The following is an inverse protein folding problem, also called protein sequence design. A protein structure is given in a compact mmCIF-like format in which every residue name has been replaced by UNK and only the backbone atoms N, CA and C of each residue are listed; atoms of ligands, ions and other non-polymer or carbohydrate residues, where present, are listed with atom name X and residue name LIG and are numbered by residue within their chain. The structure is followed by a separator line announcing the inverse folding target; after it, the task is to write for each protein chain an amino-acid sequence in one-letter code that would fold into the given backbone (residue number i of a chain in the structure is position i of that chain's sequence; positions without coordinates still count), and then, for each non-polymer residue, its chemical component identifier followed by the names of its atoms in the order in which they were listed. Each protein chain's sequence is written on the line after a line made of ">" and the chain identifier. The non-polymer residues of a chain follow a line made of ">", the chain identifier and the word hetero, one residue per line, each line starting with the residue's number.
data_IF_207175855210
#
_entry.id   IF_207175855210
#
_cell.length_a   1.000
_cell.length_b   1.000
_cell.length_c   1.000
_cell.angle_alpha   90.00
_cell.angle_beta   90.00
_cell.angle_gamma   90.00
#
_symmetry.space_group_name_H-M   'P 1'
#
loop_
_entity.id
_entity.type
_entity.pdbx_description
1 polymer ?
#
# COMPACT_ATOMS: atom_id res chain seq x y z
N UNK A 1 60.81 -42.14 22.07
CA UNK A 1 59.35 -40.46 21.84
C UNK A 1 60.24 -40.44 20.08
N UNK A 2 58.52 -39.89 19.94
CA UNK A 2 58.54 -39.44 18.47
C UNK A 2 59.44 -37.70 18.74
N UNK A 3 60.06 -37.04 17.60
CA UNK A 3 59.94 -35.77 17.88
C UNK A 3 59.17 -34.97 17.67
N UNK A 4 58.56 -33.72 18.31
CA UNK A 4 57.81 -33.00 18.09
C UNK A 4 57.67 -32.17 16.98
N UNK A 5 56.60 -32.81 16.08
CA UNK A 5 56.82 -32.00 14.87
C UNK A 5 55.66 -30.71 14.86
N UNK A 6 56.11 -29.84 14.04
CA UNK A 6 55.35 -28.95 14.48
C UNK A 6 53.95 -28.67 13.06
N UNK A 7 52.87 -28.70 13.50
CA UNK A 7 51.69 -28.73 12.70
C UNK A 7 51.29 -27.24 12.18
N UNK A 8 51.43 -27.43 10.79
CA UNK A 8 50.35 -26.21 10.13
C UNK A 8 49.48 -25.88 9.01
N UNK A 9 48.31 -25.31 9.53
CA UNK A 9 46.82 -25.46 9.15
C UNK A 9 47.35 -25.26 7.31
N UNK A 10 46.54 -26.21 6.35
CA UNK A 10 46.23 -25.81 5.09
C UNK A 10 45.07 -24.34 4.81
N UNK A 11 45.94 -23.45 3.96
CA UNK A 11 44.79 -22.31 3.65
C UNK A 11 42.99 -22.67 3.46
N UNK A 12 42.24 -22.06 3.43
CA UNK A 12 40.73 -22.02 3.48
C UNK A 12 40.62 -22.75 1.91
N UNK A 13 39.85 -24.28 2.24
CA UNK A 13 39.63 -24.72 1.03
C UNK A 13 40.44 -25.82 0.18
N UNK A 14 41.93 -25.86 0.88
CA UNK A 14 42.97 -26.99 0.19
C UNK A 14 43.24 -28.27 1.51
N UNK A 15 43.06 -29.35 0.84
CA UNK A 15 43.34 -30.51 1.60
C UNK A 15 44.67 -31.38 1.18
N UNK A 16 45.33 -31.75 1.52
CA UNK A 16 45.81 -33.32 1.24
C UNK A 16 45.17 -33.92 -0.01
N UNK A 17 45.78 -34.43 -1.00
CA UNK A 17 44.92 -35.13 -1.63
C UNK A 17 44.68 -36.82 -1.75
N UNK A 18 45.69 -36.89 -0.89
CA UNK A 18 45.71 -38.88 -1.00
C UNK A 18 44.71 -38.86 0.60
N UNK A 19 45.01 -38.04 1.78
CA UNK A 19 44.52 -38.17 3.04
C UNK A 19 43.19 -37.44 3.74
N UNK A 20 42.99 -36.31 2.49
CA UNK A 20 42.37 -35.55 3.31
C UNK A 20 42.52 -34.29 4.64
N UNK A 21 43.64 -34.54 4.77
CA UNK A 21 44.66 -34.19 6.32
C UNK A 21 44.12 -32.15 5.91
N UNK A 22 43.79 -31.42 6.93
CA UNK A 22 44.00 -30.01 7.04
C UNK A 22 44.95 -29.99 7.72
N UNK A 23 46.44 -30.48 8.03
CA UNK A 23 47.31 -30.29 8.49
C UNK A 23 48.43 -30.64 8.22
N UNK A 24 49.42 -29.86 7.95
CA UNK A 24 51.17 -30.46 7.59
C UNK A 24 52.58 -30.12 8.16
N UNK A 25 53.46 -30.57 7.88
CA UNK A 25 54.35 -30.51 8.70
C UNK A 25 55.76 -30.81 7.63
N UNK A 26 57.09 -29.48 8.10
CA UNK A 26 58.01 -30.02 7.10
C UNK A 26 58.76 -30.54 8.23
N UNK A 27 59.71 -31.51 6.90
CA UNK A 27 61.04 -32.62 7.96
C UNK A 27 61.73 -32.12 6.43
N UNK A 28 63.15 -32.25 6.56
CA UNK A 28 64.16 -31.91 5.81
C UNK A 28 63.80 -30.83 4.35
N UNK A 29 63.13 -30.23 4.56
CA UNK A 29 62.91 -29.01 2.97
C UNK A 29 61.71 -29.20 2.40
N UNK A 30 60.81 -30.52 2.96
CA UNK A 30 59.70 -31.11 1.97
C UNK A 30 58.65 -31.14 3.02
N UNK A 31 57.31 -30.95 2.24
CA UNK A 31 56.40 -30.76 3.50
C UNK A 31 55.46 -32.18 2.71
N UNK A 32 54.67 -32.31 4.12
CA UNK A 32 54.22 -33.54 4.40
C UNK A 32 52.78 -33.53 5.16
N UNK A 33 51.55 -34.67 4.96
CA UNK A 33 50.75 -34.67 5.34
C UNK A 33 51.18 -34.67 6.85
N UNK A 34 50.23 -34.23 8.19
CA UNK A 34 50.26 -35.10 9.10
C UNK A 34 49.69 -36.21 9.65
N UNK A 35 48.64 -36.59 8.93
CA UNK A 35 47.82 -37.74 9.12
C UNK A 35 49.06 -39.47 8.99
N UNK A 36 48.95 -39.29 7.54
CA UNK A 36 49.84 -40.30 7.08
C UNK A 36 51.16 -39.95 6.26
N UNK A 37 51.55 -38.78 6.53
CA UNK A 37 53.12 -38.36 6.00
C UNK A 37 53.24 -38.18 4.25
N UNK A 38 51.98 -38.37 3.52
CA UNK A 38 52.37 -38.02 1.97
C UNK A 38 52.81 -36.49 1.86
N UNK A 39 54.29 -36.86 1.14
CA UNK A 39 55.22 -35.86 0.52
C UNK A 39 54.19 -35.07 -0.50
N UNK A 40 53.37 -33.79 0.10
CA UNK A 40 53.02 -32.99 -0.92
C UNK A 40 53.92 -32.58 -2.09
N UNK A 41 53.55 -33.24 -3.32
CA UNK A 41 54.72 -32.99 -4.34
C UNK A 41 53.80 -31.32 -4.74
N UNK A 42 54.74 -30.59 -4.53
CA UNK A 42 54.88 -29.17 -5.49
C UNK A 42 54.11 -28.62 -5.75
N UNK A 43 52.95 -27.57 -4.91
CA UNK A 43 52.36 -26.86 -5.68
C UNK A 43 52.41 -26.39 -6.75
N UNK A 44 51.67 -26.53 -7.73
CA UNK A 44 51.68 -25.69 -9.44
C UNK A 44 51.44 -23.97 -8.95
N UNK A 45 51.04 -23.58 -7.59
CA UNK A 45 51.36 -22.32 -7.24
C UNK A 45 52.57 -21.92 -6.47
N UNK A 46 54.04 -22.25 -7.53
CA UNK A 46 55.54 -22.31 -6.49
C UNK A 46 55.68 -21.39 -5.45
N UNK A 47 55.92 -22.17 -4.52
CA UNK A 47 56.39 -21.46 -3.47
C UNK A 47 57.80 -21.86 -3.33
N UNK A 48 58.43 -20.67 -3.47
CA UNK A 48 60.02 -20.65 -3.36
C UNK A 48 60.28 -20.12 -1.78
N UNK A 49 60.97 -21.23 -0.78
CA UNK A 49 61.65 -20.79 0.50
C UNK A 49 62.45 -19.89 -0.09
N UNK A 50 61.34 -18.52 0.31
CA UNK A 50 63.25 -17.09 0.75
C UNK A 50 63.69 -17.39 1.98
N UNK A 51 65.14 -17.82 1.81
CA UNK A 51 65.61 -17.99 2.82
C UNK A 51 66.01 -16.49 3.23
N UNK A 52 65.26 -15.71 4.25
CA UNK A 52 65.62 -14.54 4.56
C UNK A 52 66.76 -14.75 5.82
N UNK A 53 67.70 -14.78 5.62
CA UNK A 53 68.71 -14.61 6.29
C UNK A 53 68.80 -13.92 7.20
N UNK A 54 68.81 -13.80 8.72
CA UNK A 54 68.93 -13.53 9.96
C UNK A 54 69.59 -12.57 10.50
N UNK A 55 70.26 -11.44 9.57
CA UNK A 55 70.33 -9.97 10.23
C UNK A 55 69.58 -9.37 9.71
N UNK A 56 69.21 -9.02 11.02
CA UNK A 56 68.83 -6.74 11.47
C UNK A 56 68.52 -6.46 10.36
N UNK A 57 66.84 -6.76 10.43
CA UNK A 57 66.17 -5.34 9.94
C UNK A 57 64.82 -5.05 11.43
N UNK A 58 65.67 -4.52 11.85
CA UNK A 58 65.18 -3.49 12.93
C UNK A 58 64.15 -2.55 12.07
N UNK A 59 63.03 -2.71 11.82
CA UNK A 59 61.77 -1.64 11.09
C UNK A 59 60.71 -2.18 10.77
N UNK A 60 60.04 -2.68 12.10
CA UNK A 60 58.59 -2.87 11.85
C UNK A 60 57.47 -1.45 10.99
N UNK A 61 57.85 -1.61 9.50
CA UNK A 61 57.05 -0.51 8.83
C UNK A 61 55.73 -0.83 9.40
N UNK A 62 55.31 0.54 9.74
CA UNK A 62 54.22 0.99 10.63
C UNK A 62 53.27 0.82 9.36
N UNK A 63 52.50 -0.17 9.09
CA UNK A 63 51.83 -0.31 8.25
C UNK A 63 50.30 0.79 8.28
N UNK A 64 49.89 1.58 7.54
CA UNK A 64 49.15 2.36 7.54
C UNK A 64 48.18 1.63 6.44
N UNK A 65 46.92 1.00 7.53
CA UNK A 65 45.85 0.68 7.09
C UNK A 65 44.93 2.16 6.56
N UNK A 66 44.91 2.40 5.06
CA UNK A 66 44.49 3.45 4.77
C UNK A 66 42.71 3.26 5.79
N UNK A 67 42.55 4.40 6.60
CA UNK A 67 41.54 4.36 7.27
C UNK A 67 39.96 4.67 6.36
N UNK A 68 39.17 3.47 5.92
CA UNK A 68 38.02 3.41 5.15
C UNK A 68 37.09 4.91 5.39
N UNK A 69 37.74 5.81 4.48
CA UNK A 69 36.74 7.08 5.12
C UNK A 69 35.28 6.64 5.50
N UNK A 70 34.53 6.49 6.43
CA UNK A 70 33.27 6.59 6.81
C UNK A 70 32.75 7.55 6.02
N UNK A 71 32.00 7.47 4.71
CA UNK A 71 31.28 8.40 4.18
C UNK A 71 29.84 8.53 4.74
N UNK A 72 30.09 9.61 5.68
CA UNK A 72 28.71 10.00 6.69
C UNK A 72 27.79 9.35 5.32
N UNK A 73 26.79 8.36 5.85
CA UNK A 73 25.50 8.14 5.13
C UNK A 73 24.50 9.19 6.31
N UNK A 74 24.46 10.04 5.49
CA UNK A 74 23.59 11.23 5.81
C UNK A 74 22.29 10.26 5.50
N UNK A 75 21.27 10.02 6.62
CA UNK A 75 20.15 9.31 7.22
C UNK A 75 19.26 9.84 5.81
N UNK A 76 19.00 9.33 4.61
CA UNK A 76 18.06 10.37 3.46
C UNK A 76 16.73 10.10 4.21
N UNK A 77 16.28 9.17 4.67
CA UNK A 77 15.38 8.81 5.07
C UNK A 77 14.94 9.80 6.39
N UNK A 78 13.85 10.51 6.62
CA UNK A 78 13.99 11.42 7.91
C UNK A 78 13.26 10.43 8.98
N UNK A 79 12.94 10.81 10.39
CA UNK A 79 12.62 9.48 11.53
C UNK A 79 11.81 10.65 12.68
N UNK A 80 11.21 9.84 13.32
CA UNK A 80 10.34 10.67 14.59
C UNK A 80 9.53 12.02 13.99
N UNK A 81 9.68 13.05 14.70
CA UNK A 81 8.49 13.95 14.70
C UNK A 81 8.87 14.41 13.27
N UNK A 82 10.17 15.19 12.61
CA UNK A 82 10.49 15.20 11.12
C UNK A 82 9.86 14.39 10.31
N UNK A 83 9.69 13.23 9.85
CA UNK A 83 8.75 12.26 9.05
C UNK A 83 7.18 12.38 9.03
N UNK A 84 6.61 12.73 10.21
CA UNK A 84 5.22 13.05 10.79
C UNK A 84 5.23 14.73 10.53
N UNK A 85 5.82 15.87 10.21
CA UNK A 85 6.03 17.05 9.41
C UNK A 85 5.64 16.85 7.85
N UNK A 86 6.74 15.99 7.79
CA UNK A 86 6.80 15.96 5.91
C UNK A 86 5.82 15.25 5.58
N UNK A 87 5.10 14.14 6.27
CA UNK A 87 3.81 13.58 5.98
C UNK A 87 2.79 14.31 5.63
N UNK A 88 2.42 15.24 6.72
CA UNK A 88 1.68 16.26 6.89
C UNK A 88 1.34 17.19 5.42
N UNK A 89 2.87 17.56 5.06
CA UNK A 89 3.38 18.75 4.21
C UNK A 89 2.68 17.77 2.72
N UNK A 90 3.03 16.75 2.81
CA UNK A 90 2.87 15.78 1.16
C UNK A 90 1.35 16.12 1.20
N UNK A 91 0.44 15.58 2.47
CA UNK A 91 -0.50 15.55 2.22
C UNK A 91 -1.63 17.05 2.10
N UNK A 92 -1.08 18.19 2.73
CA UNK A 92 -1.34 19.53 2.29
C UNK A 92 -1.30 19.75 0.74
N UNK A 93 -0.12 19.24 0.38
CA UNK A 93 -0.09 19.77 -0.70
C UNK A 93 -1.10 18.71 -1.93
N UNK A 94 -1.38 17.49 -1.70
CA UNK A 94 -2.13 16.97 -2.17
C UNK A 94 -3.59 17.25 -2.22
N UNK A 95 -4.16 17.69 -0.68
CA UNK A 95 -5.57 18.26 -0.54
C UNK A 95 -5.28 20.22 -1.33
N UNK A 96 -4.73 20.57 -1.82
CA UNK A 96 -4.25 21.72 -2.36
C UNK A 96 -4.53 21.76 -3.43
N UNK A 97 -4.00 20.77 -4.14
CA UNK A 97 -4.31 20.58 -5.90
C UNK A 97 -5.96 19.68 -5.90
N UNK A 98 -6.38 18.89 -4.72
CA UNK A 98 -8.18 18.80 -4.74
C UNK A 98 -9.05 19.58 -4.97
N UNK A 99 -8.56 20.82 -3.93
CA UNK A 99 -9.55 22.20 -3.63
C UNK A 99 -9.09 22.89 -5.05
N UNK A 100 -8.07 22.73 -5.42
CA UNK A 100 -8.06 23.70 -6.94
C UNK A 100 -8.42 23.19 -7.77
N UNK A 101 -8.59 21.84 -7.56
CA UNK A 101 -8.93 21.49 -9.13
C UNK A 101 -10.82 21.78 -9.26
N UNK A 102 -11.34 21.43 -7.96
CA UNK A 102 -12.49 21.54 -7.11
C UNK A 102 -13.41 22.98 -8.02
N UNK A 103 -12.33 24.11 -7.28
CA UNK A 103 -12.70 25.24 -7.50
C UNK A 103 -12.82 25.60 -9.36
N UNK A 104 -11.06 25.69 -10.22
CA UNK A 104 -11.11 25.69 -11.16
C UNK A 104 -11.54 24.86 -12.56
N UNK A 105 -11.90 23.85 -12.05
CA UNK A 105 -12.52 22.48 -13.11
C UNK A 105 -14.03 22.06 -13.18
N UNK A 106 -14.54 22.34 -11.57
CA UNK A 106 -16.09 21.91 -11.20
C UNK A 106 -16.71 22.90 -10.95
N UNK A 107 -15.95 24.64 -10.84
CA UNK A 107 -16.83 26.00 -10.58
C UNK A 107 -17.26 25.36 -8.98
N UNK A 108 -16.55 24.92 -8.16
CA UNK A 108 -17.27 25.25 -6.62
C UNK A 108 -16.68 26.87 -6.32
N UNK A 109 -17.32 27.33 -5.22
CA UNK A 109 -17.17 28.44 -4.92
C UNK A 109 -15.59 28.39 -3.86
N UNK A 110 -15.02 29.80 -4.30
CA UNK A 110 -13.74 30.00 -3.86
C UNK A 110 -13.79 29.50 -1.88
N UNK A 111 -14.48 29.90 -1.58
CA UNK A 111 -14.65 30.04 -0.05
C UNK A 111 -14.70 28.28 0.09
N UNK A 112 -15.04 27.34 -0.56
CA UNK A 112 -14.80 26.09 -0.28
C UNK A 112 -12.56 25.95 -0.05
N UNK A 113 -12.24 26.26 -0.43
CA UNK A 113 -10.46 26.14 0.16
C UNK A 113 -10.35 26.86 1.34
N UNK A 114 -10.90 28.50 2.16
CA UNK A 114 -10.73 28.27 3.19
C UNK A 114 -11.04 27.44 4.67
N UNK A 115 -13.09 27.44 4.20
CA UNK A 115 -13.56 26.44 5.00
C UNK A 115 -12.70 24.78 4.78
N UNK A 116 -11.69 24.37 4.06
CA UNK A 116 -11.17 23.14 3.95
C UNK A 116 -9.98 23.17 4.62
N UNK A 117 -9.16 24.78 4.42
CA UNK A 117 -8.11 25.04 5.08
C UNK A 117 -8.30 25.18 6.84
N UNK A 118 -9.22 26.31 7.60
CA UNK A 118 -9.60 25.86 8.10
C UNK A 118 -9.83 24.19 9.27
N UNK A 119 -10.37 23.43 8.76
CA UNK A 119 -10.73 22.31 8.85
C UNK A 119 -9.76 21.47 9.47
N UNK A 120 -8.95 21.63 8.22
CA UNK A 120 -7.52 20.88 8.31
C UNK A 120 -6.46 21.20 9.40
N UNK A 121 -6.71 22.84 9.52
CA UNK A 121 -5.73 23.28 10.82
C UNK A 121 -6.54 23.11 11.95
N UNK A 122 -7.52 22.53 11.98
CA UNK A 122 -8.10 22.23 13.06
C UNK A 122 -7.75 20.98 13.63
N UNK A 123 -7.92 20.19 12.53
CA UNK A 123 -7.10 18.52 12.79
C UNK A 123 -5.54 18.93 13.02
N UNK A 124 -4.85 19.44 12.79
CA UNK A 124 -3.17 19.41 12.72
C UNK A 124 -2.82 20.27 13.72
N UNK A 125 -3.36 21.53 14.15
CA UNK A 125 -3.18 21.95 15.85
C UNK A 125 -3.71 20.96 17.05
N UNK A 126 -4.57 20.20 17.09
CA UNK A 126 -4.72 18.94 17.80
C UNK A 126 -3.30 18.04 18.12
N UNK A 127 -2.70 18.06 17.11
CA UNK A 127 -1.06 18.02 17.83
C UNK A 127 -0.12 18.48 18.10
N UNK A 128 0.26 18.47 18.78
CA UNK A 128 1.01 19.37 19.76
C UNK A 128 2.54 19.52 18.51
N UNK A 129 2.40 20.08 18.26
CA UNK A 129 3.51 20.64 17.76
C UNK A 129 4.80 21.08 19.14
N UNK A 130 5.18 19.81 19.83
CA UNK A 130 5.95 20.39 20.70
C UNK A 130 7.15 21.06 19.99
N UNK A 131 7.30 22.33 20.54
CA UNK A 131 8.19 23.48 20.94
C UNK A 131 9.47 23.27 20.80
N UNK A 132 10.37 22.33 20.32
CA UNK A 132 11.29 22.47 20.84
C UNK A 132 12.58 23.37 20.94
N UNK A 133 12.25 24.23 22.08
CA UNK A 133 12.89 25.31 22.62
C UNK A 133 14.31 24.72 22.85
N UNK A 134 15.14 24.61 21.60
CA UNK A 134 16.54 24.41 21.65
C UNK A 134 17.25 25.59 22.56
N UNK A 135 17.49 25.58 23.74
CA UNK A 135 17.57 26.08 25.28
C UNK A 135 18.59 24.49 25.80
N UNK A 136 19.52 24.58 25.73
CA UNK A 136 20.49 23.52 26.93
C UNK A 136 20.50 23.43 27.79
N UNK A 137 20.12 22.56 28.71
CA UNK A 137 19.62 22.42 30.13
C UNK A 137 19.71 20.80 30.85
N UNK A 138 20.79 20.49 30.87
CA UNK A 138 20.61 19.24 31.42
C UNK A 138 19.48 18.92 32.88
N UNK A 139 18.59 17.98 32.66
CA UNK A 139 17.54 17.22 33.73
C UNK A 139 16.90 16.48 33.06
N UNK A 140 16.19 15.46 33.33
CA UNK A 140 16.80 13.92 34.27
C UNK A 140 16.66 12.85 33.42
N UNK A 141 17.38 11.39 34.26
CA UNK A 141 17.04 10.67 33.21
C UNK A 141 15.57 9.64 33.49
N UNK A 142 14.32 9.82 32.98
CA UNK A 142 13.61 9.19 33.27
C UNK A 142 13.64 7.79 34.02
N UNK A 143 13.26 7.43 34.61
CA UNK A 143 13.81 5.92 35.29
C UNK A 143 12.96 4.84 34.55
N UNK A 144 14.04 4.11 33.83
CA UNK A 144 13.28 2.59 33.44
C UNK A 144 12.13 1.89 34.17
N UNK A 145 10.78 1.95 34.56
CA UNK A 145 10.00 0.92 35.07
C UNK A 145 9.69 -0.34 34.30
N UNK A 146 10.50 -1.36 34.40
CA UNK A 146 10.58 -2.46 34.20
C UNK A 146 9.07 -2.97 34.78
N UNK A 147 7.97 -3.16 34.07
CA UNK A 147 6.82 -4.34 34.27
C UNK A 147 6.43 -4.74 32.82
N UNK A 148 7.07 -5.68 32.39
CA UNK A 148 6.82 -6.73 31.23
C UNK A 148 5.36 -7.14 31.57
N UNK A 149 4.34 -6.85 31.12
CA UNK A 149 2.42 -7.49 31.00
C UNK A 149 2.86 -8.19 29.83
N UNK A 150 3.71 -9.72 30.24
CA UNK A 150 3.39 -10.19 28.75
C UNK A 150 1.83 -10.86 28.47
N UNK A 151 1.01 -10.17 27.56
CA UNK A 151 0.26 -10.63 27.22
C UNK A 151 0.43 -10.20 25.68
N UNK A 152 0.29 -11.47 24.94
CA UNK A 152 0.62 -11.52 23.58
C UNK A 152 -0.86 -11.15 22.88
N UNK A 153 -0.61 -9.88 21.96
CA UNK A 153 -2.02 -9.66 21.15
C UNK A 153 -1.32 -9.93 20.22
N UNK A 154 -1.44 -10.79 19.45
CA UNK A 154 -2.09 -10.67 18.28
C UNK A 154 -2.65 -9.38 17.26
N UNK A 155 -1.87 -9.01 16.42
CA UNK A 155 -2.48 -8.19 15.19
C UNK A 155 -3.85 -8.24 14.68
N UNK A 156 -5.33 -8.50 15.67
CA UNK A 156 -6.15 -8.34 15.01
C UNK A 156 -6.82 -7.31 14.44
N UNK A 157 -7.05 -6.88 13.13
CA UNK A 157 -7.33 -6.36 12.01
C UNK A 157 -8.38 -5.18 12.66
N UNK A 158 -7.61 -4.00 12.67
CA UNK A 158 -8.12 -2.71 13.40
C UNK A 158 -9.75 -2.66 12.84
N UNK A 159 -10.60 -2.83 13.52
CA UNK A 159 -11.78 -2.06 13.63
C UNK A 159 -11.90 -0.88 13.55
N UNK A 160 -11.85 0.02 12.66
CA UNK A 160 -11.87 1.37 12.51
C UNK A 160 -13.28 1.59 13.42
N UNK A 161 -11.94 2.71 14.60
CA UNK A 161 -13.00 3.01 16.23
C UNK A 161 -14.07 4.38 15.26
N UNK A 162 -15.05 4.14 15.65
CA UNK A 162 -15.80 5.25 14.92
C UNK A 162 -15.84 6.82 15.02
N UNK A 163 -15.27 7.11 15.78
CA UNK A 163 -14.63 8.38 16.05
C UNK A 163 -13.72 7.92 17.18
N UNK A 164 -11.96 9.39 16.55
CA UNK A 164 -11.17 9.27 16.96
C UNK A 164 -10.66 10.85 17.95
N UNK A 165 -9.83 10.48 19.11
CA UNK A 165 -9.30 11.57 19.55
C UNK A 165 -8.25 11.72 18.89
N UNK A 166 -8.02 13.49 18.71
CA UNK A 166 -6.56 13.92 18.52
C UNK A 166 -5.77 14.12 19.43
N UNK A 167 -6.29 14.28 20.56
CA UNK A 167 -5.66 14.73 22.09
C UNK A 167 -4.47 13.91 22.48
N UNK A 168 -3.14 14.50 22.73
CA UNK A 168 -2.63 12.95 23.03
C UNK A 168 -2.93 13.11 24.41
N UNK A 169 -3.53 11.89 24.91
CA UNK A 169 -3.79 11.26 26.18
C UNK A 169 -2.13 9.92 26.08
N UNK A 170 -2.16 9.92 27.33
CA UNK A 170 -0.51 9.07 27.57
C UNK A 170 -0.85 8.08 27.22
N UNK A 171 0.22 7.65 26.12
CA UNK A 171 -0.15 6.23 25.89
C UNK A 171 -0.89 5.64 24.07
N UNK A 172 -1.49 6.46 23.60
CA UNK A 172 -1.97 6.54 22.19
C UNK A 172 -1.45 6.87 21.16
N UNK A 173 -1.17 5.73 20.20
CA UNK A 173 -0.88 6.32 19.04
C UNK A 173 -0.88 6.98 18.18
N UNK A 174 0.07 8.30 17.39
CA UNK A 174 -0.28 9.52 17.11
C UNK A 174 -1.23 8.85 15.67
N UNK A 175 -2.40 9.33 15.54
CA UNK A 175 -3.99 9.62 15.24
C UNK A 175 -3.36 9.95 13.70
N UNK A 176 -2.77 9.51 13.08
CA UNK A 176 -2.09 10.22 11.56
C UNK A 176 -2.96 10.16 10.78
N UNK A 177 -3.81 11.43 9.63
CA UNK A 177 -3.91 11.21 8.76
C UNK A 177 -4.01 10.16 7.41
N UNK A 178 -5.26 9.82 7.03
CA UNK A 178 -5.03 8.93 6.07
C UNK A 178 -5.36 10.09 4.82
N UNK A 179 -4.81 9.32 3.70
CA UNK A 179 -4.61 10.12 1.84
C UNK A 179 -6.79 9.96 1.76
N UNK A 180 -7.19 9.17 2.23
CA UNK A 180 -8.89 9.19 2.15
C UNK A 180 -9.13 10.06 2.40
N UNK A 181 -8.51 11.03 3.90
CA UNK A 181 -9.22 11.79 4.41
C UNK A 181 -9.02 12.97 3.84
N UNK A 182 -8.13 13.22 2.89
CA UNK A 182 -8.60 14.44 1.84
C UNK A 182 -9.14 14.44 1.11
N UNK A 183 -10.25 13.43 0.80
CA UNK A 183 -11.04 13.81 0.10
C UNK A 183 -12.50 13.84 0.91
N UNK A 184 -11.96 13.18 2.02
CA UNK A 184 -12.97 13.18 3.13
C UNK A 184 -13.28 14.53 3.46
N UNK A 185 -12.24 15.75 3.60
CA UNK A 185 -12.22 17.09 4.41
C UNK A 185 -12.96 18.00 2.71
N UNK A 186 -12.74 17.41 1.66
CA UNK A 186 -13.23 18.18 0.33
C UNK A 186 -14.65 17.99 0.69
N UNK A 187 -15.39 17.06 0.98
CA UNK A 187 -16.41 16.44 1.07
C UNK A 187 -17.19 17.53 2.37
N UNK A 188 -17.11 17.04 3.58
CA UNK A 188 -16.99 18.20 4.78
C UNK A 188 -17.28 19.68 4.29
N UNK A 189 -16.09 19.90 3.49
CA UNK A 189 -16.10 21.75 3.17
C UNK A 189 -17.35 21.85 2.17
N UNK A 190 -17.86 21.04 1.18
CA UNK A 190 -19.03 20.97 0.60
C UNK A 190 -20.04 20.75 1.25
N UNK A 191 -20.17 19.90 2.55
CA UNK A 191 -21.60 19.78 3.14
C UNK A 191 -21.45 21.71 3.48
N UNK A 192 -20.73 21.71 4.80
CA UNK A 192 -20.62 23.45 5.37
C UNK A 192 -20.93 24.16 4.22
N UNK A 193 -20.60 24.27 3.09
CA UNK A 193 -20.80 25.23 2.31
C UNK A 193 -22.27 25.03 1.80
N UNK A 194 -22.98 23.95 1.69
CA UNK A 194 -23.83 23.64 1.17
C UNK A 194 -24.44 23.39 -0.51
N UNK A 195 -23.20 23.16 -0.78
CA UNK A 195 -22.78 22.70 -2.04
C UNK A 195 -23.36 20.90 -2.40
N UNK A 196 -23.93 21.18 -2.90
CA UNK A 196 -24.70 19.53 -3.49
C UNK A 196 -24.14 18.53 -4.25
N UNK A 197 -22.29 18.40 -3.70
CA UNK A 197 -21.62 17.65 -3.91
C UNK A 197 -21.76 16.17 -3.50
N UNK A 198 -21.54 14.65 -4.46
CA UNK A 198 -22.15 13.47 -3.91
C UNK A 198 -20.65 12.84 -3.31
N UNK A 199 -21.13 12.13 -2.18
CA UNK A 199 -19.64 11.27 -2.18
C UNK A 199 -19.32 10.37 -3.26
N UNK A 200 -20.33 9.94 -4.25
CA UNK A 200 -20.24 9.43 -5.03
C UNK A 200 -19.31 9.80 -6.96
N UNK A 201 -19.69 10.62 -6.25
CA UNK A 201 -18.64 11.67 -7.26
C UNK A 201 -17.70 12.10 -7.62
N UNK A 202 -16.86 12.41 -5.96
CA UNK A 202 -16.11 12.57 -5.86
C UNK A 202 -15.10 11.24 -5.69
N UNK A 203 -16.01 10.63 -5.81
CA UNK A 203 -15.14 8.21 -5.79
C UNK A 203 -15.08 8.22 -7.07
N UNK A 204 -15.99 8.91 -8.21
CA UNK A 204 -15.79 8.41 -9.31
C UNK A 204 -14.71 9.28 -9.83
N UNK A 205 -14.81 10.70 -9.65
CA UNK A 205 -13.36 11.91 -9.87
C UNK A 205 -12.42 10.97 -9.55
N UNK A 206 -12.18 10.99 -8.30
CA UNK A 206 -11.23 10.10 -7.97
C UNK A 206 -10.36 8.49 -8.74
N UNK A 207 -11.21 7.84 -9.32
CA UNK A 207 -10.98 6.48 -9.99
C UNK A 207 -10.90 7.08 -11.08
N UNK A 208 -11.66 7.52 -11.65
CA UNK A 208 -11.44 8.37 -13.42
C UNK A 208 -9.92 9.13 -13.02
N UNK A 209 -9.67 9.32 -12.14
CA UNK A 209 -8.19 9.99 -12.27
C UNK A 209 -8.06 11.37 -12.62
N UNK A 210 -9.73 12.21 -12.40
CA UNK A 210 -9.82 13.46 -12.67
C UNK A 210 -9.46 14.38 -11.77
N UNK A 211 -9.65 14.20 -10.66
CA UNK A 211 -9.28 14.83 -9.37
C UNK A 211 -8.35 13.86 -9.08
N UNK A 212 -7.29 14.62 -8.34
CA UNK A 212 -5.70 14.80 -7.89
C UNK A 212 -5.99 13.69 -6.87
N UNK A 213 -5.58 12.29 -7.13
CA UNK A 213 -5.73 11.46 -5.65
C UNK A 213 -5.29 10.03 -5.90
N UNK A 214 -5.16 9.09 -7.31
CA UNK A 214 -4.39 8.27 -7.39
C UNK A 214 -3.29 7.95 -7.84
N UNK A 215 -2.55 9.06 -8.43
CA UNK A 215 -1.22 9.32 -8.70
C UNK A 215 -0.78 10.77 -7.75
N UNK A 216 -1.54 10.95 -6.61
CA UNK A 216 -0.78 12.13 -5.36
C UNK A 216 0.53 11.51 -5.63
N UNK A 217 1.14 10.67 -5.07
CA UNK A 217 2.17 10.31 -4.70
C UNK A 217 3.42 10.26 -5.51
N UNK A 218 3.07 10.57 -7.01
CA UNK A 218 3.90 10.64 -7.86
C UNK A 218 3.78 11.82 -8.54
N UNK A 219 2.86 12.86 -8.31
CA UNK A 219 3.17 14.51 -8.64
C UNK A 219 3.55 14.94 -7.52
N UNK A 220 4.31 14.44 -5.98
CA UNK A 220 4.68 14.99 -4.78
C UNK A 220 6.46 15.08 -5.56
N UNK A 221 6.59 16.02 -5.26
CA UNK A 221 8.68 16.59 -5.34
C UNK A 221 9.09 15.76 -4.88
N UNK A 222 10.43 15.68 -5.87
CA UNK A 222 10.82 14.45 -5.64
C UNK A 222 11.83 14.37 -4.35
N UNK A 223 12.03 15.85 -3.78
CA UNK A 223 12.73 15.87 -2.61
C UNK A 223 12.03 15.09 -1.17
N UNK A 224 10.64 15.41 -1.62
CA UNK A 224 9.78 15.06 -0.40
C UNK A 224 9.85 13.29 -0.26
N UNK A 225 9.77 13.04 -1.49
CA UNK A 225 9.62 11.33 -1.99
C UNK A 225 10.75 10.61 -1.62
N UNK A 226 11.86 11.03 -1.26
CA UNK A 226 13.25 10.50 -1.07
C UNK A 226 12.81 10.03 0.51
N UNK A 227 12.81 11.33 1.14
CA UNK A 227 13.00 11.80 2.23
C UNK A 227 11.67 11.02 3.10
N UNK A 228 10.44 10.58 2.89
CA UNK A 228 9.76 9.96 3.15
C UNK A 228 9.59 8.30 4.08
N UNK A 229 9.40 7.85 4.89
CA UNK A 229 9.38 6.79 5.23
C UNK A 229 8.36 6.00 4.76
N UNK A 230 9.22 4.34 4.49
CA UNK A 230 8.24 3.39 3.75
C UNK A 230 6.48 3.51 4.62
N UNK A 231 6.64 3.46 6.08
CA UNK A 231 5.74 3.77 6.53
C UNK A 231 4.64 4.42 5.78
N UNK A 232 5.06 5.80 5.83
CA UNK A 232 3.59 6.54 5.17
C UNK A 232 4.25 7.05 3.66
N UNK A 233 4.63 6.42 3.04
CA UNK A 233 4.92 6.16 1.51
C UNK A 233 4.27 5.01 0.85
N UNK A 234 3.76 3.57 2.04
CA UNK A 234 3.12 2.89 1.40
C UNK A 234 1.67 2.99 1.13
N UNK A 235 0.84 3.78 2.05
CA UNK A 235 -0.68 4.10 1.93
C UNK A 235 -0.98 4.73 1.05
N UNK A 236 0.33 5.91 0.97
CA UNK A 236 -0.05 6.89 -0.55
C UNK A 236 0.52 6.37 -2.00
N UNK A 237 1.24 5.01 -1.88
CA UNK A 237 0.86 4.58 -3.14
C UNK A 237 -0.15 3.50 -3.64
N UNK A 238 -0.76 3.21 -2.75
CA UNK A 238 -1.73 2.16 -2.01
C UNK A 238 -3.06 2.96 -2.78
N UNK A 239 -3.08 4.91 -2.78
CA UNK A 239 -4.11 5.10 -3.02
C UNK A 239 -4.36 5.01 -4.90
N UNK A 240 -3.34 4.92 -5.72
CA UNK A 240 -3.53 4.29 -6.73
C UNK A 240 -4.52 3.06 -7.12
N UNK A 241 -4.73 2.52 -6.11
CA UNK A 241 -5.66 0.83 -6.60
C UNK A 241 -7.08 0.95 -5.90
N UNK A 242 -7.48 2.41 -5.15
CA UNK A 242 -8.59 2.73 -4.54
C UNK A 242 -9.36 2.67 -5.85
N UNK A 243 -10.37 1.50 -5.27
CA UNK A 243 -11.45 1.35 -5.94
C UNK A 243 -13.27 2.21 -5.32
N UNK A 244 -13.08 2.07 -4.10
CA UNK A 244 -14.10 2.60 -3.41
C UNK A 244 -15.20 2.13 -3.23
N UNK A 245 -15.42 0.80 -3.25
CA UNK A 245 -16.65 0.10 -4.10
C UNK A 245 -16.74 -0.69 -2.56
N UNK A 246 -16.40 -0.73 -1.44
CA UNK A 246 -16.80 -1.03 -0.02
C UNK A 246 -17.37 0.26 0.73
N UNK A 247 -17.78 1.32 -0.14
CA UNK A 247 -18.57 2.09 0.79
C UNK A 247 -17.09 2.90 2.07
N UNK A 248 -16.24 2.34 1.97
CA UNK A 248 -14.66 3.03 2.65
C UNK A 248 -14.69 4.21 2.86
N UNK A 249 -15.17 5.15 2.03
CA UNK A 249 -15.19 6.70 1.86
C UNK A 249 -16.33 7.05 2.33
N UNK A 250 -17.30 6.52 2.39
CA UNK A 250 -18.49 7.17 3.09
C UNK A 250 -18.08 6.71 5.06
N UNK A 251 -17.46 5.84 4.89
CA UNK A 251 -16.95 5.48 6.47
C UNK A 251 -16.18 6.53 6.65
N UNK A 252 -15.36 6.79 5.66
CA UNK A 252 -14.43 7.91 5.88
C UNK A 252 -14.48 9.15 6.64
N UNK A 253 -15.26 9.67 5.42
CA UNK A 253 -16.23 10.63 5.99
C UNK A 253 -16.79 11.01 6.81
N UNK A 254 -17.51 10.02 7.24
CA UNK A 254 -18.46 10.04 8.74
C UNK A 254 -17.32 9.77 9.80
N UNK A 255 -16.48 9.03 10.14
CA UNK A 255 -15.57 8.97 10.91
C UNK A 255 -14.74 10.29 11.20
N UNK A 256 -14.90 10.65 10.18
CA UNK A 256 -14.21 11.98 10.09
C UNK A 256 -15.43 12.69 10.80
N UNK A 257 -16.26 13.12 10.52
CA UNK A 257 -17.67 14.35 11.28
C UNK A 257 -17.65 13.92 12.62
N UNK A 258 -17.67 12.74 13.16
CA UNK A 258 -17.48 11.96 14.65
C UNK A 258 -16.37 12.29 15.28
N UNK A 259 -15.18 12.44 14.24
CA UNK A 259 -14.15 12.80 15.10
C UNK A 259 -13.68 14.48 15.29
N UNK A 260 -14.59 15.45 13.98
CA UNK A 260 -14.53 16.84 14.32
C UNK A 260 -15.95 16.96 15.57
N UNK A 261 -16.88 16.46 15.78
CA UNK A 261 -17.46 16.24 17.07
C UNK A 261 -17.15 16.12 18.06
N UNK A 262 -16.48 15.11 18.29
CA UNK A 262 -16.02 14.57 19.78
C UNK A 262 -14.18 15.51 20.14
N UNK A 263 -13.95 16.31 19.36
CA UNK A 263 -12.67 17.26 20.07
C UNK A 263 -13.31 18.26 19.61
N UNK A 264 -13.72 18.92 18.57
CA UNK A 264 -14.53 19.88 18.84
C UNK A 264 -16.09 20.83 19.25
N UNK A 265 -16.57 19.78 19.72
CA UNK A 265 -18.14 19.94 19.58
C UNK A 265 -18.85 20.25 18.06
N UNK A 266 -18.15 20.06 16.96
CA UNK A 266 -18.32 20.74 15.56
C UNK A 266 -19.34 20.19 15.26
N UNK A 267 -20.92 20.68 15.00
CA UNK A 267 -22.10 20.14 14.39
C UNK A 267 -21.90 20.47 12.88
N UNK A 268 -22.16 19.51 11.74
CA UNK A 268 -22.48 19.63 10.45
C UNK A 268 -23.83 19.44 10.22
N UNK A 269 -23.82 20.35 9.12
CA UNK A 269 -25.57 20.87 8.76
C UNK A 269 -25.67 19.72 7.77
N UNK A 270 -27.36 19.38 7.48
CA UNK A 270 -27.74 18.16 6.83
C UNK A 270 -27.71 18.48 5.85
N UNK A 271 -27.17 17.40 4.58
CA UNK A 271 -27.07 17.23 3.08
C UNK A 271 -28.31 17.61 2.55
N UNK A 272 -27.70 18.34 1.80
CA UNK A 272 -28.72 18.92 0.95
C UNK A 272 -29.67 18.04 -0.31
N UNK A 273 -30.53 17.73 0.81
CA UNK A 273 -31.08 15.85 0.36
C UNK A 273 -31.70 16.47 -1.16
N UNK A 274 -32.61 17.88 -0.97
CA UNK A 274 -33.66 18.60 -2.08
C UNK A 274 -32.75 18.44 -3.23
N UNK A 275 -31.36 19.26 -3.93
CA UNK A 275 -30.49 19.13 -4.71
C UNK A 275 -29.90 17.62 -5.33
N UNK A 276 -29.51 16.85 -4.30
CA UNK A 276 -29.22 15.73 -4.36
C UNK A 276 -30.03 14.98 -4.98
N UNK A 277 -31.26 14.67 -4.25
CA UNK A 277 -32.41 13.81 -5.24
C UNK A 277 -32.56 14.66 -6.03
N UNK A 278 -32.64 15.87 -6.61
CA UNK A 278 -33.02 16.16 -8.30
C UNK A 278 -31.74 15.81 -9.28
N UNK A 279 -30.49 15.72 -8.12
CA UNK A 279 -29.51 15.10 -9.09
C UNK A 279 -29.77 13.80 -9.92
N UNK A 280 -30.32 12.71 -8.61
CA UNK A 280 -30.62 11.34 -8.67
C UNK A 280 -31.74 11.15 -10.21
N UNK A 281 -32.65 12.13 -9.76
CA UNK A 281 -34.27 12.07 -10.58
C UNK A 281 -33.43 12.29 -12.10
N UNK A 282 -32.74 13.16 -12.00
CA UNK A 282 -31.74 13.61 -13.42
C UNK A 282 -31.18 12.50 -14.40
N UNK A 283 -30.13 12.28 -13.19
CA UNK A 283 -29.52 11.04 -13.51
C UNK A 283 -30.03 9.62 -13.79
N UNK A 284 -31.48 9.25 -13.13
CA UNK A 284 -32.13 8.08 -13.73
C UNK A 284 -33.76 8.18 -14.77
N UNK A 285 -33.47 9.85 -15.00
CA UNK A 285 -34.50 10.12 -16.06
C UNK A 285 -36.11 10.14 -15.40
N UNK A 286 -35.83 10.56 -14.24
CA UNK A 286 -37.19 9.91 -13.52
C UNK A 286 -38.54 10.99 -14.02
N UNK A 287 -39.66 11.05 -14.40
CA UNK A 287 -40.34 11.92 -14.52
C UNK A 287 -40.47 12.70 -12.94
N UNK A 288 -40.21 13.68 -12.45
CA UNK A 288 -40.59 14.69 -11.40
C UNK A 288 -41.61 15.26 -11.54
N UNK A 289 -42.68 14.33 -11.32
CA UNK A 289 -44.49 14.73 -11.00
C UNK A 289 -43.86 15.97 -10.16
N UNK A 290 -44.08 17.89 -10.47
CA UNK A 290 -44.80 18.68 -9.39
C UNK A 290 -46.29 18.48 -10.00
N UNK A 291 -47.28 18.68 -8.46
CA UNK A 291 -46.79 20.21 -8.08
C UNK A 291 -47.54 19.95 -7.02
N UNK A 292 -46.58 20.30 -5.83
CA UNK A 292 -47.15 20.82 -4.56
C UNK A 292 -47.19 22.38 -4.55
N UNK A 293 -47.55 23.07 -4.29
CA UNK A 293 -46.66 24.38 -4.41
C UNK A 293 -46.17 25.35 -3.20
N UNK A 294 -46.22 24.86 -2.04
CA UNK A 294 -45.80 25.44 -1.01
C UNK A 294 -45.06 24.24 0.36
N UNK A 295 -44.74 23.42 -0.46
CA UNK A 295 -43.16 22.82 0.00
C UNK A 295 -42.72 22.05 -0.63
N UNK A 296 -41.20 21.83 -0.96
CA UNK A 296 -40.11 20.69 -1.82
C UNK A 296 -40.13 19.80 -0.73
N UNK A 297 -41.55 19.03 -0.91
CA UNK A 297 -41.46 17.05 -0.77
C UNK A 297 -40.58 16.94 -1.87
N UNK A 298 -39.76 16.52 -1.52
CA UNK A 298 -38.90 14.91 -1.74
C UNK A 298 -39.65 14.62 -3.49
N UNK A 299 -39.09 14.60 -4.46
CA UNK A 299 -40.25 14.37 -5.32
C UNK A 299 -40.58 12.77 -5.26
N UNK A 300 -42.03 13.08 -5.04
CA UNK A 300 -42.64 11.39 -5.08
C UNK A 300 -42.52 10.51 -6.02
N UNK A 301 -41.91 9.90 -5.73
CA UNK A 301 -41.55 8.90 -7.08
C UNK A 301 -42.67 7.55 -7.39
N UNK A 302 -43.24 8.22 -8.80
CA UNK A 302 -44.33 7.71 -9.19
C UNK A 302 -43.41 6.09 -10.52
N UNK A 303 -43.01 5.17 -9.13
CA UNK A 303 -42.51 3.91 -9.31
C UNK A 303 -43.15 2.87 -10.53
N UNK A 304 -44.91 3.30 -10.72
CA UNK A 304 -45.71 2.69 -11.65
C UNK A 304 -45.81 3.36 -13.10
N UNK A 305 -45.31 4.41 -12.94
CA UNK A 305 -44.92 5.67 -14.42
C UNK A 305 -43.81 5.30 -14.66
N UNK A 306 -42.79 5.41 -13.94
CA UNK A 306 -41.13 5.18 -14.19
C UNK A 306 -41.28 3.65 -15.00
N UNK A 307 -42.04 2.58 -14.34
CA UNK A 307 -42.05 0.97 -14.53
C UNK A 307 -42.20 1.37 -16.24
N UNK A 308 -43.42 2.25 -17.02
CA UNK A 308 -44.16 2.07 -17.99
C UNK A 308 -43.07 2.61 -18.91
N UNK A 309 -42.34 3.69 -18.51
CA UNK A 309 -41.39 4.50 -19.32
C UNK A 309 -40.14 3.63 -19.51
N UNK A 310 -39.37 2.72 -18.46
CA UNK A 310 -38.49 2.70 -18.75
C UNK A 310 -38.62 0.95 -19.41
N UNK A 311 -39.95 0.30 -19.17
CA UNK A 311 -39.92 -1.14 -19.72
C UNK A 311 -39.35 -1.35 -21.20
N UNK A 312 -39.16 -0.53 -22.19
CA UNK A 312 -38.57 -0.57 -23.57
C UNK A 312 -37.31 -0.65 -23.03
N UNK A 313 -37.07 0.18 -22.47
CA UNK A 313 -34.96 0.14 -22.12
C UNK A 313 -34.81 -1.16 -21.27
N UNK A 314 -35.39 -1.71 -20.41
CA UNK A 314 -34.90 -2.35 -19.62
C UNK A 314 -35.00 -3.90 -20.39
N UNK A 315 -36.03 -3.82 -21.22
CA UNK A 315 -36.84 -5.58 -22.09
C UNK A 315 -35.38 -5.79 -22.89
N UNK A 316 -34.51 -4.30 -23.51
CA UNK A 316 -33.44 -4.53 -24.35
C UNK A 316 -31.82 -5.03 -23.71
N UNK A 317 -31.70 -5.05 -22.49
CA UNK A 317 -30.76 -5.25 -21.32
C UNK A 317 -30.49 -6.44 -21.26
N UNK A 318 -32.17 -7.31 -21.05
CA UNK A 318 -32.17 -9.05 -20.67
C UNK A 318 -32.26 -9.66 -21.98
N UNK A 319 -32.02 -9.52 -23.18
CA UNK A 319 -31.56 -9.74 -24.54
C UNK A 319 -30.09 -10.47 -23.75
N UNK A 320 -29.36 -9.82 -23.30
CA UNK A 320 -28.22 -10.47 -23.14
C UNK A 320 -27.71 -11.43 -21.81
N UNK A 321 -28.94 -11.96 -21.31
CA UNK A 321 -29.25 -13.26 -20.61
C UNK A 321 -28.43 -14.26 -21.41
N UNK A 322 -27.47 -15.60 -21.10
CA UNK A 322 -27.03 -16.31 -21.51
C UNK A 322 -28.25 -17.65 -21.52
N UNK A 323 -28.51 -17.84 -22.41
CA UNK A 323 -29.74 -18.57 -22.93
C UNK A 323 -29.06 -20.26 -22.58
N UNK A 324 -28.52 -21.04 -21.44
CA UNK A 324 -28.28 -22.16 -21.14
C UNK A 324 -29.03 -23.46 -22.28
N UNK A 325 -27.87 -23.96 -23.21
CA UNK A 325 -28.40 -24.75 -23.99
C UNK A 325 -28.23 -26.17 -23.78
N UNK A 326 -27.92 -26.89 -22.47
CA UNK A 326 -27.44 -27.51 -21.99
C UNK A 326 -28.13 -28.56 -21.91
N UNK A 327 -29.80 -29.03 -22.31
CA UNK A 327 -30.65 -29.87 -22.35
C UNK A 327 -31.62 -29.83 -23.75
N UNK A 328 -31.14 -29.08 -24.98
CA UNK A 328 -31.76 -29.05 -26.24
C UNK A 328 -31.82 -30.30 -26.46
N UNK A 329 -33.10 -31.08 -26.88
CA UNK A 329 -33.57 -32.33 -27.50
C UNK A 329 -33.41 -32.61 -29.16
N UNK A 330 -33.28 -33.44 -29.51
CA UNK A 330 -33.00 -33.30 -30.86
C UNK A 330 -34.12 -33.13 -31.91
N UNK A 331 -35.60 -32.94 -31.54
CA UNK A 331 -36.36 -32.21 -32.20
C UNK A 331 -37.04 -31.37 -31.73
N UNK A 332 -36.50 -30.55 -30.77
CA UNK A 332 -36.21 -28.74 -30.42
C UNK A 332 -34.82 -28.05 -31.65
N UNK A 333 -34.30 -28.31 -31.85
CA UNK A 333 -32.98 -28.21 -32.67
C UNK A 333 -33.30 -28.04 -33.93
N UNK A 334 -33.87 -29.19 -35.11
CA UNK A 334 -34.99 -28.92 -36.32
C UNK A 334 -35.93 -27.90 -36.27
N UNK A 335 -36.29 -27.18 -35.01
CA UNK A 335 -37.65 -26.42 -35.36
C UNK A 335 -36.88 -24.78 -34.62
N UNK A 336 -35.52 -25.04 -34.93
CA UNK A 336 -35.07 -23.77 -34.31
C UNK A 336 -34.57 -22.85 -35.59
N UNK A 337 -35.07 -21.30 -35.47
CA UNK A 337 -34.56 -19.94 -36.32
C UNK A 337 -33.35 -19.88 -36.79
N UNK A 338 -32.79 -19.61 -38.12
CA UNK A 338 -31.41 -19.55 -38.36
C UNK A 338 -30.50 -18.63 -37.11
N UNK A 339 -30.86 -17.87 -36.87
CA UNK A 339 -29.89 -16.83 -35.71
C UNK A 339 -29.87 -17.82 -34.34
N UNK A 340 -31.18 -18.42 -34.06
CA UNK A 340 -30.94 -19.13 -32.83
C UNK A 340 -29.84 -20.52 -32.59
N UNK A 341 -30.12 -20.93 -34.09
CA UNK A 341 -29.16 -21.85 -34.32
C UNK A 341 -27.78 -21.52 -34.52
N UNK A 342 -27.28 -20.49 -34.92
CA UNK A 342 -25.99 -20.15 -34.78
C UNK A 342 -25.45 -19.76 -33.28
N UNK A 343 -26.51 -19.19 -32.45
CA UNK A 343 -25.82 -19.36 -31.41
C UNK A 343 -26.10 -20.60 -30.10
N UNK A 344 -26.52 -21.43 -30.66
CA UNK A 344 -25.97 -22.89 -30.27
C UNK A 344 -25.23 -23.61 -30.77
N UNK A 345 -24.60 -23.36 -32.00
CA UNK A 345 -23.74 -23.44 -32.10
C UNK A 345 -22.21 -23.32 -31.69
N UNK A 346 -22.12 -21.54 -31.55
CA UNK A 346 -21.59 -20.82 -30.72
C UNK A 346 -21.29 -21.26 -29.67
N UNK A 347 -21.92 -21.61 -28.75
CA UNK A 347 -22.18 -22.65 -27.09
C UNK A 347 -21.31 -24.15 -27.18
N UNK A 348 -21.84 -24.84 -28.35
CA UNK A 348 -21.17 -25.78 -28.19
C UNK A 348 -19.74 -25.63 -29.07
N UNK A 349 -19.11 -25.20 -29.43
CA UNK A 349 -17.85 -24.75 -29.72
C UNK A 349 -17.58 -24.16 -28.51
N UNK A 350 -17.78 -23.17 -27.77
CA UNK A 350 -16.82 -23.15 -26.23
C UNK A 350 -16.96 -24.57 -25.32
N UNK A 351 -17.66 -25.27 -25.15
CA UNK A 351 -18.03 -26.58 -24.90
C UNK A 351 -16.81 -27.48 -25.23
N UNK A 352 -16.98 -27.78 -26.62
CA UNK A 352 -15.62 -28.70 -26.81
C UNK A 352 -14.69 -28.30 -27.08
N UNK A 353 -14.49 -26.72 -26.89
CA UNK A 353 -12.49 -26.26 -26.34
C UNK A 353 -12.63 -26.54 -25.00
N UNK A 354 -13.42 -26.26 -24.51
CA UNK A 354 -13.05 -26.59 -22.51
C UNK A 354 -13.04 -27.95 -22.33
N UNK A 355 -13.20 -29.05 -23.12
CA UNK A 355 -12.63 -30.90 -23.09
C UNK A 355 -11.39 -30.92 -23.60
N UNK A 356 -11.13 -29.90 -24.50
CA UNK A 356 -10.35 -30.58 -25.45
C UNK A 356 -8.69 -29.96 -24.67
N UNK A 357 -8.69 -29.40 -23.35
CA UNK A 357 -7.54 -29.68 -22.68
C UNK A 357 -7.11 -30.44 -21.81
N UNK A 358 -7.60 -31.46 -21.35
CA UNK A 358 -7.00 -32.28 -20.75
C UNK A 358 -5.43 -33.12 -21.46
N UNK A 359 -4.19 -32.88 -21.09
CA UNK A 359 -3.19 -33.66 -21.41
C UNK A 359 -3.08 -35.11 -20.75
N UNK A 360 -2.88 -35.79 -21.88
CA UNK A 360 -2.51 -37.38 -21.59
C UNK A 360 -1.74 -37.53 -20.10
N UNK A 361 -2.01 -38.68 -19.26
CA UNK A 361 -1.13 -38.92 -18.49
C UNK A 361 -1.65 -40.52 -18.16
N UNK A 362 -0.65 -41.83 -18.57
CA UNK A 362 -0.64 -42.89 -17.94
C UNK A 362 -1.73 -43.99 -17.77
N UNK A 363 -1.24 -44.91 -18.56
CA UNK A 363 -1.52 -46.55 -18.59
C UNK A 363 -1.57 -47.05 -17.08
N UNK A 364 -2.27 -47.97 -16.73
CA UNK A 364 -1.73 -49.25 -16.40
C UNK A 364 -2.81 -50.30 -15.64
N UNK A 365 -2.03 -51.90 -15.92
CA UNK A 365 -2.19 -52.51 -16.62
C UNK A 365 -3.45 -53.62 -16.11
N UNK A 366 -4.18 -54.49 -17.13
CA UNK A 366 -4.50 -56.20 -16.86
C UNK A 366 -3.89 -56.51 -15.67
N UNK A 367 -5.79 -58.00 -15.41
CA UNK A 367 -5.15 -59.17 -14.49
C UNK A 367 -5.43 -58.72 -13.32
N UNK A 368 -6.81 -59.75 -12.27
CA UNK A 368 -7.15 -60.68 -12.61
C UNK A 368 -8.49 -60.43 -12.93
#
# INVERSE_FOLDING_TARGET
>A
MAPERELHKFPKGERCEFCGSRKWYLESGLRYCAKEGHQLQVCPTGYVEFDLGDEDFGQKGRVSRKQKQVKERVKRVLSGQQARDLYLECLQLILREQILWLVTKKGHAAELETVVRDLWDLRTCGAPTVVHDDSASEREPSLFSSQLDLMLDEPTHARTKRAQSWAPEDGSEWPAPRVMDTLGLCILGCVLLRIPTRIGDIARWARAGSIPYREAYWQLPQEMRDRLPPSYTTPLKAARLAAFDHGELHASVLNLALSYHLNYNMVFPPLNDVLMTLQYVRELGLPASGQDEVNFLVPRLDWEKWRTIMAPALSTGLVQMRVDHTDVTASQILSMGPAELDDYFAHLSLLTDAQGKHPQSIADPLSI
#
